data_IF_919448667913
#
_entry.id   IF_919448667913
#
_cell.length_a   1.000
_cell.length_b   1.000
_cell.length_c   1.000
_cell.angle_alpha   90.00
_cell.angle_beta   90.00
_cell.angle_gamma   90.00
#
_symmetry.space_group_name_H-M   'P 1'
#
loop_
_entity.id
_entity.type
_entity.pdbx_description
1 polymer ?
#
# COMPACT_ATOMS: atom_id res chain seq x y z
N UNK A 1 14.88 35.44 36.25
CA UNK A 1 14.23 36.09 35.05
C UNK A 1 13.98 34.33 34.26
N UNK A 2 12.88 33.55 34.61
CA UNK A 2 12.12 32.44 34.38
C UNK A 2 11.82 32.29 32.62
N UNK A 3 13.28 31.59 32.11
CA UNK A 3 13.01 30.95 30.59
C UNK A 3 11.73 30.51 30.42
N UNK A 4 10.56 31.36 30.07
CA UNK A 4 9.00 30.43 29.37
C UNK A 4 9.30 29.51 28.29
N UNK A 5 9.50 28.67 28.84
CA UNK A 5 9.44 27.10 28.06
C UNK A 5 8.39 27.42 26.86
N UNK A 6 9.11 27.44 25.14
CA UNK A 6 7.86 27.97 24.22
C UNK A 6 7.04 26.69 24.17
N UNK A 7 5.84 27.10 24.25
CA UNK A 7 4.65 26.16 24.47
C UNK A 7 5.32 24.97 23.22
N UNK A 8 5.01 23.58 24.10
CA UNK A 8 5.46 22.46 23.22
C UNK A 8 4.33 21.88 22.28
N UNK A 9 4.27 21.92 20.87
CA UNK A 9 3.25 21.74 19.77
C UNK A 9 2.34 20.75 19.97
N UNK A 10 2.96 19.76 20.82
CA UNK A 10 2.04 18.57 21.11
C UNK A 10 2.15 18.58 22.65
N UNK A 11 1.11 17.74 23.53
CA UNK A 11 0.89 17.86 24.68
C UNK A 11 1.86 16.04 25.15
N UNK A 12 2.27 15.94 26.50
CA UNK A 12 2.72 14.75 26.58
C UNK A 12 1.55 13.46 26.43
N UNK A 13 0.89 13.53 26.44
CA UNK A 13 -0.75 12.55 25.82
C UNK A 13 -0.24 12.62 24.64
N UNK A 14 -0.63 13.32 23.50
CA UNK A 14 -0.14 13.08 22.04
C UNK A 14 0.95 12.86 21.78
N UNK A 15 2.14 13.55 22.03
CA UNK A 15 3.17 12.71 21.39
C UNK A 15 3.28 11.46 22.02
N UNK A 16 2.84 11.04 23.41
CA UNK A 16 2.56 9.05 23.51
C UNK A 16 1.95 8.82 22.87
N UNK A 17 0.65 9.22 22.11
CA UNK A 17 -0.10 8.47 21.40
C UNK A 17 0.43 8.44 20.23
N UNK A 18 1.05 9.46 19.30
CA UNK A 18 1.72 9.76 18.02
C UNK A 18 2.70 8.50 18.21
N UNK A 19 4.01 8.94 19.01
CA UNK A 19 4.74 7.64 19.06
C UNK A 19 4.23 6.09 19.06
N UNK A 20 3.60 6.09 20.14
CA UNK A 20 2.86 4.43 20.20
C UNK A 20 2.52 3.97 18.68
N UNK A 21 1.05 4.38 17.99
CA UNK A 21 0.72 4.53 16.58
C UNK A 21 1.09 4.92 15.78
N UNK A 22 2.56 5.18 15.66
CA UNK A 22 3.35 5.63 14.60
C UNK A 22 4.32 4.19 15.16
N UNK A 23 4.63 3.89 15.98
CA UNK A 23 5.18 2.34 15.96
C UNK A 23 4.83 0.73 15.53
N UNK A 24 3.84 1.03 15.49
CA UNK A 24 2.53 0.18 15.45
C UNK A 24 2.51 0.13 14.16
N UNK A 25 2.16 1.24 13.11
CA UNK A 25 2.22 1.32 11.80
C UNK A 25 3.26 0.89 11.35
N UNK A 26 4.51 0.96 11.71
CA UNK A 26 5.74 0.96 11.46
C UNK A 26 5.86 -0.15 11.27
N UNK A 27 6.07 -1.30 12.45
CA UNK A 27 6.14 -2.29 12.23
C UNK A 27 5.30 -3.28 11.33
N UNK A 28 3.94 -3.02 11.26
CA UNK A 28 2.61 -3.60 10.61
C UNK A 28 3.51 -3.77 8.93
N UNK A 29 3.73 -2.13 8.70
CA UNK A 29 4.09 -1.80 7.11
C UNK A 29 5.36 -2.15 7.08
N UNK A 30 6.21 -2.30 7.87
CA UNK A 30 7.73 -2.83 7.58
C UNK A 30 7.49 -4.98 7.12
N UNK A 31 6.74 -4.85 7.75
CA UNK A 31 5.98 -6.36 7.58
C UNK A 31 5.36 -7.19 6.25
N UNK A 32 4.62 -5.98 5.84
CA UNK A 32 3.71 -6.18 4.84
C UNK A 32 4.87 -5.75 3.54
N UNK A 33 5.77 -4.79 3.64
CA UNK A 33 6.59 -4.63 3.18
C UNK A 33 7.73 -5.42 2.14
N UNK A 34 7.98 -6.22 3.52
CA UNK A 34 9.20 -7.01 3.69
C UNK A 34 8.92 -8.15 2.67
N UNK A 35 7.92 -8.40 2.48
CA UNK A 35 7.50 -9.89 1.85
C UNK A 35 7.58 -9.80 0.08
N UNK A 36 7.26 -8.18 -0.35
CA UNK A 36 6.90 -7.94 -1.49
C UNK A 36 8.00 -7.91 -2.68
N UNK A 37 9.53 -7.90 -2.27
CA UNK A 37 10.38 -8.21 -3.35
C UNK A 37 11.04 -9.57 -3.37
N UNK A 38 10.51 -10.61 -2.45
CA UNK A 38 11.05 -11.61 -2.21
C UNK A 38 9.79 -12.99 -2.22
N UNK A 39 8.70 -12.54 -1.91
CA UNK A 39 8.06 -13.68 -1.83
C UNK A 39 7.61 -14.55 -2.99
N UNK A 40 7.78 -14.22 -4.10
CA UNK A 40 7.29 -14.62 -5.51
C UNK A 40 8.02 -15.96 -5.55
N UNK A 41 9.65 -15.23 -5.32
CA UNK A 41 11.25 -16.34 -5.70
C UNK A 41 10.64 -17.52 -4.51
N UNK A 42 10.92 -16.92 -3.01
CA UNK A 42 10.93 -18.14 -1.77
C UNK A 42 9.72 -18.94 -1.91
N UNK A 43 8.63 -18.39 -2.38
CA UNK A 43 7.14 -19.23 -2.37
C UNK A 43 7.23 -20.32 -3.13
N UNK A 44 8.28 -20.10 -4.51
CA UNK A 44 8.42 -21.37 -5.48
C UNK A 44 9.06 -22.75 -4.57
N UNK A 45 9.94 -22.59 -3.85
CA UNK A 45 9.98 -23.94 -2.80
C UNK A 45 8.85 -24.36 -1.96
N UNK A 46 7.82 -23.88 -1.72
CA UNK A 46 6.64 -25.15 -1.19
C UNK A 46 6.04 -25.48 -2.50
N UNK A 47 5.86 -26.87 -1.75
CA UNK A 47 4.82 -27.88 -2.11
C UNK A 47 3.76 -27.63 -2.89
N UNK A 48 3.27 -27.88 -4.42
CA UNK A 48 2.41 -27.36 -5.50
C UNK A 48 2.71 -26.29 -5.47
N UNK A 49 3.75 -25.48 -5.43
CA UNK A 49 3.89 -24.42 -5.96
C UNK A 49 3.87 -24.24 -7.56
N UNK A 50 2.96 -23.39 -8.20
CA UNK A 50 3.53 -22.94 -9.31
C UNK A 50 2.78 -21.22 -9.47
N UNK A 51 3.77 -20.92 -10.98
CA UNK A 51 3.33 -19.14 -11.27
C UNK A 51 2.07 -18.64 -10.62
N UNK A 52 0.65 -19.09 -11.04
CA UNK A 52 -0.21 -19.11 -10.83
C UNK A 52 -1.04 -19.31 -9.26
N UNK A 53 -0.29 -20.16 -8.50
CA UNK A 53 -1.21 -20.15 -7.11
C UNK A 53 -0.09 -19.02 -6.04
N UNK A 54 0.72 -19.02 -6.80
CA UNK A 54 2.02 -17.71 -6.03
C UNK A 54 1.57 -16.68 -6.44
N UNK A 55 0.85 -15.89 -7.45
CA UNK A 55 0.20 -15.14 -7.87
C UNK A 55 -0.81 -14.96 -7.32
N UNK A 56 -2.15 -15.47 -7.10
CA UNK A 56 -2.90 -15.86 -6.01
C UNK A 56 -2.85 -15.64 -4.70
N UNK A 57 -1.89 -16.23 -3.89
CA UNK A 57 -1.11 -16.07 -2.71
C UNK A 57 -0.41 -14.61 -2.58
N UNK A 58 0.02 -14.07 -3.79
CA UNK A 58 1.27 -12.92 -3.26
C UNK A 58 -0.13 -11.77 -3.05
N UNK A 59 -1.48 -12.04 -3.96
CA UNK A 59 -2.51 -10.86 -4.07
C UNK A 59 -3.40 -10.95 -2.82
N UNK A 60 -3.74 -12.51 -2.39
CA UNK A 60 -4.84 -13.15 -1.74
C UNK A 60 -5.03 -12.09 -0.73
N UNK A 61 -3.69 -12.03 0.48
CA UNK A 61 -3.52 -10.61 0.95
C UNK A 61 -4.21 -9.15 0.72
N UNK A 62 -4.12 -8.75 -0.67
CA UNK A 62 -4.66 -7.55 -1.02
C UNK A 62 -6.28 -7.72 -0.52
N UNK A 63 -6.96 -9.13 -1.31
CA UNK A 63 -8.16 -8.78 -1.39
C UNK A 63 -8.87 -9.00 -0.08
N UNK A 64 -8.46 -9.24 0.75
CA UNK A 64 -8.80 -9.30 2.41
C UNK A 64 -8.80 -7.94 2.81
N UNK A 65 -7.63 -7.47 2.50
CA UNK A 65 -7.30 -6.60 3.27
C UNK A 65 -8.49 -5.05 2.80
N UNK A 66 -8.30 -5.26 1.19
CA UNK A 66 -9.32 -4.35 0.74
C UNK A 66 -10.66 -4.43 0.81
N UNK A 67 -10.99 -5.80 1.25
CA UNK A 67 -12.79 -6.06 1.40
C UNK A 67 -13.02 -5.61 2.99
N UNK A 68 -12.13 -6.01 3.93
CA UNK A 68 -12.75 -5.64 5.62
C UNK A 68 -11.67 -4.35 6.00
N UNK A 69 -11.02 -3.59 5.18
CA UNK A 69 -10.71 -2.48 5.65
C UNK A 69 -12.05 -1.55 5.94
N UNK A 70 -13.29 -1.32 5.34
CA UNK A 70 -14.43 -0.44 5.39
C UNK A 70 -15.19 -0.82 6.78
N UNK A 71 -15.41 -2.78 6.35
CA UNK A 71 -16.21 -3.18 7.78
C UNK A 71 -15.28 -2.97 8.91
N UNK A 72 -14.05 -2.57 9.21
CA UNK A 72 -12.91 -2.81 10.22
C UNK A 72 -13.01 -1.32 11.00
N UNK A 73 -13.27 -0.51 10.07
CA UNK A 73 -13.37 1.23 10.19
C UNK A 73 -14.54 1.44 10.87
N UNK A 74 -16.06 0.84 9.72
CA UNK A 74 -17.30 1.13 10.73
C UNK A 74 -17.55 0.17 12.18
N UNK A 75 -16.97 -0.97 11.95
CA UNK A 75 -17.08 -1.84 13.51
C UNK A 75 -15.79 -0.94 14.78
N UNK A 76 -15.21 -0.60 13.96
CA UNK A 76 -14.35 0.28 15.43
C UNK A 76 -15.08 1.72 15.87
N UNK A 77 -15.83 2.23 14.97
CA UNK A 77 -17.00 3.11 15.43
C UNK A 77 -18.27 2.80 16.44
N UNK A 78 -17.78 1.57 16.52
CA UNK A 78 -18.64 0.73 17.58
C UNK A 78 -18.35 0.30 18.89
N UNK A 79 -17.29 -0.81 18.48
CA UNK A 79 -16.89 -1.51 19.59
C UNK A 79 -16.05 -1.13 20.56
N UNK A 80 -15.26 0.06 19.64
CA UNK A 80 -13.79 0.93 19.96
C UNK A 80 -13.11 0.54 18.99
N UNK A 81 -12.08 1.95 19.23
CA UNK A 81 -10.93 1.62 18.13
C UNK A 81 -9.77 0.78 18.47
N UNK A 82 -9.62 0.73 19.45
CA UNK A 82 -8.45 0.13 20.49
C UNK A 82 -8.48 -1.69 20.25
N UNK A 83 -10.04 -1.93 20.73
CA UNK A 83 -10.26 -3.29 20.62
C UNK A 83 -10.06 -3.72 18.96
N UNK A 84 -11.16 -3.23 18.37
CA UNK A 84 -10.70 -3.66 16.52
C UNK A 84 -9.01 -3.77 16.08
N UNK A 85 -8.43 -2.74 17.08
CA UNK A 85 -7.00 -3.15 16.49
C UNK A 85 -6.37 -3.93 17.20
N UNK A 86 -6.68 -4.27 18.01
CA UNK A 86 -5.95 -6.01 18.61
C UNK A 86 -6.55 -7.04 18.15
N UNK A 87 -8.13 -6.94 18.02
CA UNK A 87 -8.80 -8.20 17.10
C UNK A 87 -7.51 -8.15 15.56
N UNK A 88 -7.51 -7.28 14.93
CA UNK A 88 -6.72 -7.35 14.11
C UNK A 88 -5.64 -7.40 13.99
N UNK A 89 -4.77 -7.10 14.78
CA UNK A 89 -3.23 -7.44 14.77
C UNK A 89 -3.01 -8.92 15.32
N UNK A 90 -4.30 -9.07 16.15
CA UNK A 90 -3.98 -10.80 16.51
C UNK A 90 -4.36 -11.63 15.34
N UNK A 91 -5.65 -10.87 13.98
CA UNK A 91 -5.86 -11.91 13.14
C UNK A 91 -4.57 -12.11 12.23
N UNK A 92 -4.30 -11.11 12.40
CA UNK A 92 -2.57 -10.50 11.34
C UNK A 92 -1.73 -11.93 11.74
N UNK A 93 -1.30 -11.69 13.07
CA UNK A 93 -0.27 -12.31 14.01
C UNK A 93 -0.82 -13.89 13.44
N UNK A 94 -1.73 -14.33 13.60
CA UNK A 94 -2.16 -15.78 13.50
C UNK A 94 -1.81 -16.38 11.92
N UNK A 95 -2.47 -15.50 10.81
CA UNK A 95 -2.02 -15.50 9.10
C UNK A 95 -0.64 -15.89 9.19
N UNK A 96 0.22 -14.97 9.86
CA UNK A 96 1.80 -14.97 9.75
C UNK A 96 2.27 -16.25 10.29
N UNK A 97 1.51 -16.82 11.41
CA UNK A 97 2.02 -18.14 12.09
C UNK A 97 1.54 -19.69 11.29
N UNK A 98 0.26 -19.47 10.78
CA UNK A 98 0.15 -20.31 9.67
C UNK A 98 0.69 -19.99 8.52
N UNK A 99 1.22 -18.75 8.31
CA UNK A 99 2.79 -18.83 7.10
C UNK A 99 3.69 -19.56 6.87
N UNK A 100 3.90 -19.32 8.67
CA UNK A 100 5.35 -19.77 8.72
C UNK A 100 5.47 -21.59 8.69
N UNK A 101 4.34 -21.84 9.38
CA UNK A 101 4.22 -23.58 8.98
C UNK A 101 3.56 -23.85 7.64
N UNK A 102 3.52 -23.34 6.73
CA UNK A 102 2.90 -23.63 5.56
C UNK A 102 4.02 -24.36 4.33
N UNK A 103 4.05 -25.57 4.35
CA UNK A 103 4.75 -26.81 3.63
C UNK A 103 3.94 -26.36 2.06
N UNK A 104 2.99 -25.99 1.97
CA UNK A 104 2.11 -26.27 0.66
C UNK A 104 2.16 -24.98 0.32
N UNK A 105 1.50 -24.67 -0.67
CA UNK A 105 0.88 -23.62 -1.39
C UNK A 105 -0.36 -22.89 -1.33
N UNK A 106 -1.29 -23.95 -0.79
CA UNK A 106 -2.48 -23.83 -0.68
C UNK A 106 -2.86 -23.62 0.73
N UNK A 107 -1.85 -23.75 1.96
CA UNK A 107 -1.98 -23.27 3.24
C UNK A 107 -1.34 -22.15 3.29
N UNK A 108 -0.21 -21.35 2.28
CA UNK A 108 0.05 -20.02 1.96
C UNK A 108 -0.74 -19.34 1.76
N UNK A 109 -1.92 -19.70 0.47
CA UNK A 109 -3.10 -18.96 0.20
C UNK A 109 -3.99 -18.78 0.87
N UNK A 110 -4.16 -19.99 2.16
CA UNK A 110 -5.10 -19.65 3.30
C UNK A 110 -4.53 -18.52 4.25
N UNK A 111 -3.30 -18.71 4.45
CA UNK A 111 -2.61 -17.85 5.38
C UNK A 111 -2.91 -16.90 4.97
N UNK A 112 -2.30 -16.12 3.72
CA UNK A 112 -2.24 -15.12 3.19
C UNK A 112 -4.17 -14.14 3.42
N UNK A 113 -4.96 -14.64 3.08
CA UNK A 113 -6.40 -14.33 3.45
C UNK A 113 -6.41 -13.55 4.63
N UNK A 114 -6.20 -14.65 5.79
CA UNK A 114 -6.17 -14.42 6.98
C UNK A 114 -5.56 -13.36 7.25
N UNK A 115 -3.99 -13.17 7.01
CA UNK A 115 -3.07 -11.97 7.16
C UNK A 115 -3.79 -10.75 6.74
N UNK A 116 -4.60 -10.65 5.46
CA UNK A 116 -4.89 -9.46 4.74
C UNK A 116 -6.58 -9.23 6.05
N UNK A 117 -7.27 -10.09 5.88
CA UNK A 117 -7.71 -9.97 7.31
C UNK A 117 -7.71 -9.14 8.77
N UNK A 118 -6.63 -8.72 8.72
CA UNK A 118 -6.11 -7.72 9.96
C UNK A 118 -6.05 -6.20 9.58
N UNK A 119 -7.29 -5.70 8.65
CA UNK A 119 -7.36 -4.62 8.58
C UNK A 119 -7.52 -3.28 9.29
N UNK A 120 -6.47 -3.38 9.90
CA UNK A 120 -6.55 -1.98 10.86
C UNK A 120 -5.78 -0.62 10.39
N UNK A 121 -5.64 -0.49 9.35
CA UNK A 121 -5.28 1.00 9.05
C UNK A 121 -5.87 1.76 9.18
N UNK A 122 -7.09 1.79 8.85
CA UNK A 122 -7.93 3.30 8.42
C UNK A 122 -8.57 3.24 10.35
N UNK A 123 -8.19 2.15 10.89
CA UNK A 123 -8.79 2.59 12.77
C UNK A 123 -7.59 2.99 13.17
N UNK A 124 -6.45 2.51 12.87
CA UNK A 124 -5.28 4.06 13.56
C UNK A 124 -5.40 4.78 13.11
N UNK A 125 -5.38 5.41 11.73
CA UNK A 125 -5.72 6.93 11.45
C UNK A 125 -6.67 7.63 12.13
N UNK A 126 -8.05 6.63 12.06
CA UNK A 126 -9.26 7.36 13.21
C UNK A 126 -8.74 7.53 14.65
N UNK A 127 -8.15 6.31 15.22
CA UNK A 127 -7.73 6.93 16.73
C UNK A 127 -6.81 7.41 16.84
N UNK A 128 -5.97 8.17 16.17
CA UNK A 128 -5.21 9.22 16.06
C UNK A 128 -6.13 10.43 16.04
N UNK A 129 -6.70 10.51 15.03
CA UNK A 129 -7.45 11.99 15.28
C UNK A 129 -8.48 11.79 16.64
N UNK A 130 -9.03 10.67 16.96
CA UNK A 130 -9.39 10.56 18.52
C UNK A 130 -8.22 10.90 19.53
N UNK A 131 -7.35 10.93 19.32
CA UNK A 131 -6.54 11.28 20.64
C UNK A 131 -5.59 12.68 20.35
N UNK A 132 -5.62 13.06 19.52
CA UNK A 132 -5.37 14.28 19.16
C UNK A 132 -6.36 16.17 19.33
N UNK A 133 -5.67 16.91 19.46
CA UNK A 133 -6.59 18.25 19.34
C UNK A 133 -6.76 18.38 18.02
N UNK A 134 -7.52 19.15 17.27
CA UNK A 134 -7.74 19.29 15.66
C UNK A 134 -6.47 20.45 15.05
N UNK A 135 -5.91 21.16 16.41
CA UNK A 135 -5.23 22.02 15.81
C UNK A 135 -3.53 21.22 15.11
N UNK A 136 -3.50 20.08 16.10
CA UNK A 136 -1.76 19.24 15.26
C UNK A 136 -2.56 18.33 14.92
N UNK A 137 -3.67 17.55 14.78
CA UNK A 137 -4.06 16.26 13.90
C UNK A 137 -3.53 16.15 13.02
N UNK A 138 -3.59 17.14 11.62
CA UNK A 138 -2.66 17.12 10.44
C UNK A 138 -1.04 16.70 10.86
N UNK A 139 -0.68 17.20 11.37
CA UNK A 139 0.90 16.76 12.00
C UNK A 139 0.97 15.30 12.76
N UNK A 140 0.29 15.05 13.16
CA UNK A 140 0.19 13.65 13.95
C UNK A 140 -0.17 12.79 12.68
N UNK A 141 -0.92 12.85 11.86
CA UNK A 141 -1.09 12.23 10.60
C UNK A 141 -0.01 12.41 10.03
N UNK A 142 0.99 13.55 9.43
CA UNK A 142 1.96 13.05 8.60
C UNK A 142 2.95 12.26 9.86
N UNK A 143 2.85 12.19 10.74
CA UNK A 143 4.08 11.44 11.83
C UNK A 143 4.12 10.26 11.18
N UNK A 144 2.55 9.87 10.70
CA UNK A 144 2.41 8.45 10.91
C UNK A 144 2.44 8.17 9.85
N UNK A 145 1.78 9.08 8.65
CA UNK A 145 2.69 8.52 7.17
C UNK A 145 4.34 8.69 7.08
N UNK A 146 4.81 9.59 7.99
CA UNK A 146 6.06 9.37 7.61
C UNK A 146 6.91 7.93 8.21
N UNK A 147 6.21 6.89 8.85
CA UNK A 147 6.62 5.90 9.69
C UNK A 147 6.30 4.82 8.45
N UNK A 148 4.88 4.92 7.98
CA UNK A 148 5.19 4.00 6.79
C UNK A 148 6.11 4.03 5.77
N UNK A 149 6.28 5.49 5.33
CA UNK A 149 7.67 5.91 4.32
C UNK A 149 9.07 4.97 4.59
N UNK A 150 8.98 5.10 6.18
CA UNK A 150 10.34 5.14 6.70
C UNK A 150 10.32 3.32 6.95
N UNK A 151 9.12 2.55 6.88
CA UNK A 151 8.95 1.35 6.71
C UNK A 151 9.44 0.54 5.78
N UNK A 152 9.10 1.24 4.51
CA UNK A 152 9.10 0.83 3.54
C UNK A 152 10.10 0.66 3.01
N UNK A 153 10.88 2.08 3.19
CA UNK A 153 12.58 2.16 3.19
C UNK A 153 13.63 1.13 3.61
N UNK A 154 12.80 0.70 4.85
CA UNK A 154 14.06 -0.04 5.46
C UNK A 154 13.17 -1.66 5.24
N UNK A 155 12.30 -2.00 4.85
CA UNK A 155 12.05 -3.13 3.82
C UNK A 155 12.30 -3.80 2.72
N UNK A 156 12.39 -2.35 2.12
CA UNK A 156 12.63 -2.92 0.55
C UNK A 156 14.63 -3.11 0.54
N UNK A 157 15.11 -1.94 1.60
CA UNK A 157 16.49 -2.66 1.62
C UNK A 157 17.33 -3.56 2.13
N UNK A 158 16.47 -4.80 3.08
CA UNK A 158 16.58 -5.12 3.94
C UNK A 158 15.83 -6.75 3.32
N UNK A 159 15.24 -6.72 2.64
CA UNK A 159 14.10 -7.88 2.52
C UNK A 159 15.46 -9.15 1.78
N UNK A 160 15.94 -8.73 0.65
CA UNK A 160 16.32 -9.85 0.31
C UNK A 160 17.23 -10.38 0.83
N UNK A 161 18.53 -9.28 1.98
CA UNK A 161 19.41 -9.84 2.83
C UNK A 161 18.07 -10.93 3.73
N UNK A 162 17.31 -10.89 4.63
CA UNK A 162 16.79 -11.10 5.63
C UNK A 162 15.80 -12.37 4.91
N UNK A 163 15.70 -12.63 3.17
CA UNK A 163 15.03 -13.53 2.65
C UNK A 163 16.39 -14.44 2.66
N UNK A 164 17.09 -14.27 2.25
CA UNK A 164 18.45 -15.24 1.89
C UNK A 164 18.99 -15.97 3.14
N UNK A 165 19.05 -15.38 4.64
CA UNK A 165 19.42 -15.56 5.95
C UNK A 165 17.82 -16.34 6.50
N UNK A 166 17.07 -16.30 6.56
CA UNK A 166 15.50 -16.58 7.20
C UNK A 166 14.86 -17.40 6.58
N UNK A 167 14.75 -17.31 4.82
CA UNK A 167 14.06 -18.33 4.09
C UNK A 167 12.25 -17.32 4.28
N UNK A 168 11.60 -18.42 3.50
CA UNK A 168 10.27 -17.62 3.68
C UNK A 168 9.64 -17.56 5.14
N UNK A 169 9.78 -19.06 5.38
CA UNK A 169 9.40 -19.51 7.06
C UNK A 169 9.68 -18.82 7.97
N UNK A 170 11.37 -18.39 8.22
CA UNK A 170 11.76 -17.72 8.79
C UNK A 170 11.03 -16.05 8.71
N UNK A 171 11.32 -15.40 7.65
CA UNK A 171 10.38 -13.95 7.33
C UNK A 171 9.44 -14.23 7.88
N UNK A 172 8.35 -14.94 7.94
CA UNK A 172 6.90 -15.23 8.92
C UNK A 172 6.98 -15.00 10.23
N UNK A 173 8.16 -15.79 10.77
CA UNK A 173 8.08 -15.67 11.94
C UNK A 173 8.81 -14.49 12.82
N UNK A 174 9.71 -13.90 12.24
CA UNK A 174 9.94 -12.65 12.35
C UNK A 174 8.81 -11.72 12.34
N UNK A 175 8.37 -11.94 11.62
CA UNK A 175 6.55 -11.02 11.63
C UNK A 175 5.63 -10.90 12.22
N UNK A 176 5.60 -12.13 12.92
CA UNK A 176 4.88 -13.15 13.92
C UNK A 176 5.43 -11.88 15.38
N UNK A 177 6.92 -12.21 15.60
CA UNK A 177 7.49 -11.52 16.76
C UNK A 177 7.20 -9.49 16.38
N UNK A 178 7.43 -9.18 15.49
CA UNK A 178 7.29 -8.11 14.91
C UNK A 178 5.88 -7.29 15.35
N UNK A 179 4.45 -8.38 14.95
CA UNK A 179 3.14 -8.31 15.62
C UNK A 179 3.20 -8.67 16.99
N UNK A 180 3.47 -9.06 17.80
CA UNK A 180 3.33 -9.27 19.04
C UNK A 180 3.96 -8.19 19.61
N UNK A 181 4.73 -7.61 19.51
CA UNK A 181 5.52 -5.91 19.70
C UNK A 181 4.71 -5.35 19.51
N UNK A 182 3.84 -5.47 18.27
CA UNK A 182 2.83 -4.05 17.91
C UNK A 182 1.59 -4.54 18.83
N UNK A 183 1.51 -5.49 18.97
CA UNK A 183 0.18 -6.21 20.00
C UNK A 183 -0.04 -5.57 21.36
N UNK A 184 1.73 -5.74 22.03
CA UNK A 184 2.25 -5.24 23.63
C UNK A 184 2.20 -3.75 23.52
N UNK A 185 2.54 -3.50 22.40
CA UNK A 185 2.66 -1.57 22.56
C UNK A 185 0.61 -1.00 22.59
N UNK A 186 -0.10 -1.49 21.62
CA UNK A 186 -1.38 -1.43 21.48
C UNK A 186 -1.82 -1.38 23.27
N UNK A 187 -1.70 -2.25 23.69
CA UNK A 187 -2.28 -2.84 25.26
C UNK A 187 -1.75 -2.06 26.53
N UNK A 188 -0.46 -1.68 26.03
CA UNK A 188 0.64 -0.84 27.00
C UNK A 188 0.05 0.44 27.21
N UNK A 189 0.71 1.08 26.04
CA UNK A 189 1.03 2.41 25.61
C UNK A 189 -0.07 3.12 25.45
N UNK A 190 -1.07 2.80 24.04
CA UNK A 190 -1.96 3.38 23.60
C UNK A 190 -2.81 3.58 24.57
N UNK A 191 -3.36 5.04 24.92
CA UNK A 191 -4.33 5.32 25.43
C UNK A 191 -5.81 4.78 25.41
N UNK A 192 -6.54 4.83 26.05
CA UNK A 192 -8.13 4.57 25.24
C UNK A 192 -8.67 5.63 25.28
N UNK A 193 -9.14 6.19 24.44
CA UNK A 193 -10.15 7.41 23.98
C UNK A 193 -11.25 8.05 25.08
N UNK A 194 -10.78 8.87 25.36
CA UNK A 194 -12.52 9.13 26.00
C UNK A 194 -13.97 9.21 25.49
N UNK A 195 -14.51 8.37 25.68
CA UNK A 195 -15.70 7.91 24.89
C UNK A 195 -16.19 9.52 23.75
N UNK A 196 -15.66 8.86 22.24
CA UNK A 196 -15.98 9.91 21.03
C UNK A 196 -17.98 9.53 21.18
N UNK A 197 -18.87 9.92 21.25
CA UNK A 197 -20.04 10.33 20.52
C UNK A 197 -20.14 9.58 19.40
N UNK A 198 -20.28 8.35 19.34
CA UNK A 198 -21.21 7.33 18.25
C UNK A 198 -21.84 8.05 17.58
N UNK A 199 -21.72 8.72 15.72
CA UNK A 199 -22.63 9.46 15.56
C UNK A 199 -22.93 8.07 14.64
N UNK A 200 -24.46 7.91 14.66
CA UNK A 200 -24.88 6.56 13.53
C UNK A 200 -24.81 7.32 12.53
N UNK A 201 -23.97 6.48 11.46
CA UNK A 201 -24.42 7.10 9.91
C UNK A 201 -25.60 6.22 9.40
N UNK A 202 -26.57 7.19 9.18
CA UNK A 202 -27.52 6.59 8.82
C UNK A 202 -27.79 6.35 7.07
N UNK A 203 -26.51 6.37 6.89
CA UNK A 203 -26.53 5.94 5.53
C UNK A 203 -25.86 4.65 5.29
N UNK A 204 -26.67 3.37 4.26
CA UNK A 204 -25.76 1.96 4.09
C UNK A 204 -24.23 2.79 3.00
N UNK A 205 -23.24 2.30 3.35
CA UNK A 205 -21.95 1.94 2.89
C UNK A 205 -21.89 1.95 1.01
N UNK A 206 -23.00 0.80 0.95
CA UNK A 206 -23.27 0.40 -0.48
C UNK A 206 -23.80 1.77 -1.32
N UNK A 207 -24.88 2.25 -0.83
CA UNK A 207 -25.57 3.34 -1.05
C UNK A 207 -24.28 5.04 -1.96
N UNK A 208 -23.57 5.07 -0.85
CA UNK A 208 -22.44 5.98 -0.38
C UNK A 208 -21.75 5.89 -1.10
N UNK A 209 -21.19 4.37 -1.05
CA UNK A 209 -20.15 3.93 -2.54
C UNK A 209 -20.67 4.18 -4.03
N UNK A 210 -22.23 3.85 -4.09
CA UNK A 210 -22.75 4.00 -5.40
C UNK A 210 -23.09 5.06 -5.57
N UNK A 211 -22.98 6.32 -4.76
CA UNK A 211 -22.53 7.79 -5.10
C UNK A 211 -21.61 8.38 -5.53
N UNK A 212 -20.75 7.73 -4.79
CA UNK A 212 -19.20 8.10 -5.08
C UNK A 212 -18.73 7.97 -6.63
N UNK A 213 -19.34 6.26 -7.21
CA UNK A 213 -18.71 5.96 -8.28
C UNK A 213 -19.35 6.87 -9.24
N UNK A 214 -20.54 7.65 -9.06
CA UNK A 214 -20.64 8.23 -9.98
C UNK A 214 -19.69 10.08 -10.38
N UNK A 215 -19.69 10.11 -9.12
CA UNK A 215 -18.61 11.71 -9.68
C UNK A 215 -17.28 11.29 -10.43
N UNK A 216 -17.45 11.53 -11.90
CA UNK A 216 -16.57 11.33 -13.43
C UNK A 216 -14.75 11.07 -12.20
N UNK A 217 -14.41 12.27 -11.76
CA UNK A 217 -13.39 12.68 -10.99
C UNK A 217 -12.62 11.24 -9.93
N UNK A 218 -13.55 11.12 -9.47
CA UNK A 218 -13.42 9.96 -8.51
C UNK A 218 -13.39 8.45 -8.93
N UNK A 219 -14.30 8.20 -9.79
CA UNK A 219 -13.91 7.13 -11.12
C UNK A 219 -12.78 7.13 -11.92
N UNK A 220 -12.46 7.82 -12.14
CA UNK A 220 -10.96 7.94 -12.93
C UNK A 220 -9.83 7.36 -11.74
N UNK A 221 -9.81 8.49 -10.56
CA UNK A 221 -8.82 8.09 -9.31
C UNK A 221 -9.28 6.98 -8.68
N UNK A 222 -10.07 5.80 -8.66
CA UNK A 222 -10.17 4.44 -8.33
C UNK A 222 -9.45 3.41 -9.40
N UNK A 223 -10.19 3.99 -10.31
CA UNK A 223 -9.15 3.54 -11.80
C UNK A 223 -8.18 3.66 -11.88
N UNK A 224 -7.29 4.62 -11.59
CA UNK A 224 -5.90 4.87 -11.31
C UNK A 224 -5.09 3.81 -9.83
N UNK A 225 -6.21 4.20 -9.04
CA UNK A 225 -5.66 2.97 -8.13
C UNK A 225 -5.47 1.78 -8.41
N UNK A 226 -6.42 1.66 -8.85
CA UNK A 226 -6.40 -0.33 -9.66
C UNK A 226 -5.35 -0.80 -10.39
N UNK A 227 -5.00 0.40 -10.97
CA UNK A 227 -3.97 0.25 -12.61
C UNK A 227 -2.59 0.58 -11.80
N UNK A 228 -2.44 1.38 -11.14
CA UNK A 228 -1.33 0.79 -10.03
C UNK A 228 -1.46 -0.07 -8.98
N UNK A 229 -1.95 -0.22 -8.39
CA UNK A 229 -2.11 -1.56 -7.63
C UNK A 229 -1.91 -3.15 -8.65
N UNK A 230 -2.02 -3.32 -9.64
CA UNK A 230 -2.07 -4.44 -10.48
C UNK A 230 -0.87 -4.04 -11.14
N UNK A 231 0.03 -3.07 -11.39
CA UNK A 231 1.50 -3.08 -11.94
C UNK A 231 2.18 -2.78 -10.77
N UNK A 232 2.01 -3.01 -9.22
CA UNK A 232 2.62 -3.22 -8.25
C UNK A 232 3.06 -4.40 -8.07
N UNK A 233 1.77 -5.66 -7.84
CA UNK A 233 1.80 -6.39 -7.11
C UNK A 233 2.41 -7.08 -8.49
N UNK A 234 1.92 -6.94 -9.88
CA UNK A 234 2.40 -7.88 -11.07
C UNK A 234 4.02 -7.48 -11.03
N UNK A 235 4.16 -6.25 -11.11
CA UNK A 235 6.07 -5.75 -11.26
C UNK A 235 7.03 -6.85 -10.41
N UNK A 236 6.53 -6.86 -9.03
CA UNK A 236 7.18 -7.58 -8.25
C UNK A 236 6.74 -8.89 -7.92
N UNK A 237 5.81 -9.13 -8.27
CA UNK A 237 5.72 -10.99 -8.40
C UNK A 237 6.62 -11.25 -10.16
N UNK A 238 6.72 -10.57 -10.99
CA UNK A 238 7.42 -10.81 -12.05
C UNK A 238 9.12 -10.66 -11.91
N UNK A 239 9.23 -9.42 -11.63
CA UNK A 239 10.95 -8.83 -12.10
C UNK A 239 11.96 -9.84 -11.15
N UNK A 240 11.53 -10.27 -9.81
CA UNK A 240 12.12 -10.78 -8.82
C UNK A 240 12.44 -12.06 -9.41
N UNK A 241 11.30 -12.90 -9.99
CA UNK A 241 11.66 -13.97 -10.68
C UNK A 241 11.83 -14.26 -12.06
N UNK A 242 11.99 -12.90 -12.92
CA UNK A 242 12.52 -12.56 -14.16
C UNK A 242 14.62 -12.98 -13.53
N UNK A 243 14.95 -12.12 -12.68
CA UNK A 243 16.05 -11.66 -12.66
C UNK A 243 16.48 -12.61 -11.76
N UNK A 244 16.23 -13.88 -11.26
CA UNK A 244 16.91 -15.01 -10.92
C UNK A 244 16.78 -15.84 -12.25
N UNK A 245 16.07 -16.23 -12.66
CA UNK A 245 16.46 -16.42 -13.63
C UNK A 245 17.28 -16.38 -14.78
N UNK A 246 17.52 -15.28 -14.75
CA UNK A 246 19.23 -14.47 -15.71
C UNK A 246 20.56 -14.70 -14.48
N UNK A 247 20.35 -15.48 -13.34
CA UNK A 247 21.41 -15.42 -12.87
C UNK A 247 21.61 -14.35 -11.67
N UNK A 248 20.77 -13.51 -11.67
CA UNK A 248 21.16 -12.29 -10.29
C UNK A 248 21.03 -12.84 -8.96
N UNK A 249 21.76 -13.16 -7.68
CA UNK A 249 21.86 -13.72 -6.98
C UNK A 249 20.77 -12.93 -5.94
N UNK A 250 19.69 -13.72 -5.10
CA UNK A 250 18.48 -13.20 -4.54
C UNK A 250 19.22 -12.05 -3.03
N UNK A 251 20.21 -12.21 -2.44
CA UNK A 251 21.30 -11.36 -1.77
C UNK A 251 21.18 -10.00 -2.25
N UNK A 252 21.66 -9.92 -3.75
CA UNK A 252 22.09 -8.93 -4.53
C UNK A 252 21.05 -7.89 -4.50
N UNK A 253 19.97 -8.15 -4.88
CA UNK A 253 18.92 -7.39 -5.19
C UNK A 253 18.43 -6.48 -4.69
N UNK A 254 18.66 -6.21 -3.76
CA UNK A 254 18.75 -4.56 -2.95
C UNK A 254 19.43 -3.99 -4.15
N UNK A 255 20.92 -3.98 -4.14
CA UNK A 255 21.49 -2.91 -5.42
C UNK A 255 20.76 -2.44 -6.54
N UNK A 256 19.51 -3.39 -6.84
CA UNK A 256 18.74 -3.03 -8.10
C UNK A 256 18.02 -1.77 -6.94
N UNK A 257 17.00 -2.24 -6.18
CA UNK A 257 15.96 -1.71 -5.12
C UNK A 257 16.09 -0.73 -4.53
N UNK A 258 17.23 -0.43 -4.50
CA UNK A 258 17.86 0.76 -3.79
C UNK A 258 17.64 1.88 -4.08
N UNK A 259 18.59 1.77 -5.62
CA UNK A 259 18.81 3.11 -6.78
C UNK A 259 17.16 3.58 -6.98
N UNK A 260 16.55 2.50 -7.26
CA UNK A 260 15.12 2.63 -7.48
C UNK A 260 14.06 3.33 -6.59
N UNK A 261 14.37 3.08 -5.40
CA UNK A 261 13.36 3.30 -4.53
C UNK A 261 13.84 4.89 -4.35
N UNK A 262 15.11 5.09 -4.83
CA UNK A 262 15.66 6.88 -4.36
C UNK A 262 15.05 7.34 -5.47
N UNK A 263 15.25 6.91 -6.91
CA UNK A 263 14.53 7.79 -8.02
C UNK A 263 12.97 7.78 -7.64
N UNK A 264 11.95 6.91 -7.56
CA UNK A 264 11.08 7.09 -6.97
C UNK A 264 10.37 8.34 -5.74
N UNK A 265 11.06 8.22 -4.76
CA UNK A 265 11.07 8.96 -3.65
C UNK A 265 11.40 10.32 -4.44
N UNK A 266 12.29 10.94 -5.35
CA UNK A 266 12.25 11.91 -5.83
C UNK A 266 11.54 12.54 -6.60
N UNK A 267 10.71 11.31 -7.72
CA UNK A 267 9.34 11.57 -8.18
C UNK A 267 8.61 11.89 -7.60
N UNK A 268 8.15 11.34 -6.29
CA UNK A 268 7.11 11.77 -5.60
C UNK A 268 7.20 13.27 -4.85
N UNK A 269 8.60 13.36 -4.53
CA UNK A 269 8.51 14.87 -4.40
C UNK A 269 8.23 15.98 -5.24
N UNK A 270 9.02 15.41 -6.35
CA UNK A 270 8.53 16.71 -7.71
C UNK A 270 7.18 16.49 -7.69
N UNK A 271 6.32 15.27 -7.56
CA UNK A 271 4.79 15.15 -8.57
C UNK A 271 4.19 15.74 -7.43
N UNK A 272 4.62 15.71 -6.09
CA UNK A 272 3.76 16.74 -4.76
C UNK A 272 3.90 18.07 -5.14
N UNK A 273 5.04 18.77 -5.68
CA UNK A 273 5.66 19.89 -5.63
C UNK A 273 4.56 20.82 -7.22
N UNK A 274 4.61 20.23 -7.89
CA UNK A 274 4.52 20.24 -9.25
C UNK A 274 2.66 20.43 -9.41
N UNK A 275 2.45 19.20 -9.03
CA UNK A 275 0.62 18.84 -8.57
C UNK A 275 -0.05 20.25 -7.53
N UNK A 276 0.75 20.08 -6.65
CA UNK A 276 0.12 21.42 -5.02
C UNK A 276 0.44 22.55 -5.25
N UNK A 277 1.76 23.05 -6.05
CA UNK A 277 1.91 24.71 -6.34
C UNK A 277 1.62 25.16 -7.27
N UNK A 278 1.89 24.07 -8.30
CA UNK A 278 1.43 24.78 -9.60
C UNK A 278 -0.06 24.55 -10.04
N UNK A 279 -0.82 23.66 -9.18
CA UNK A 279 -2.23 23.40 -9.40
C UNK A 279 -2.22 22.52 -10.88
N UNK A 280 -1.36 21.39 -11.07
CA UNK A 280 -1.07 20.68 -12.77
C UNK A 280 -1.42 19.30 -12.02
N UNK A 281 -2.40 18.97 -11.49
CA UNK A 281 -2.32 17.41 -11.46
C UNK A 281 -3.10 16.66 -12.13
N UNK A 282 -3.46 17.03 -13.03
CA UNK A 282 -3.96 16.50 -14.50
C UNK A 282 -2.88 15.83 -15.11
N UNK A 283 -1.77 17.25 -15.74
CA UNK A 283 -0.61 16.77 -16.03
C UNK A 283 0.58 15.70 -15.60
N UNK A 284 0.81 15.96 -14.33
CA UNK A 284 1.30 15.44 -13.48
C UNK A 284 1.27 13.71 -13.74
N UNK A 285 -0.38 13.62 -13.57
CA UNK A 285 -1.30 12.18 -13.77
C UNK A 285 -0.58 11.56 -14.98
N UNK A 286 -0.64 11.90 -16.22
CA UNK A 286 -0.45 12.18 -17.66
C UNK A 286 1.02 11.70 -17.83
N UNK A 287 2.06 12.06 -17.13
CA UNK A 287 3.70 12.12 -16.64
C UNK A 287 3.47 10.91 -16.51
N UNK A 288 2.70 10.43 -15.25
CA UNK A 288 3.29 9.13 -14.15
C UNK A 288 2.23 8.39 -15.42
N UNK A 289 1.40 8.48 -15.77
CA UNK A 289 0.67 7.18 -16.75
C UNK A 289 2.27 7.00 -17.72
N UNK A 290 2.54 7.90 -18.69
CA UNK A 290 3.86 7.64 -19.44
C UNK A 290 4.72 6.95 -18.68
N UNK A 291 5.09 7.36 -17.30
CA UNK A 291 6.39 6.35 -17.05
C UNK A 291 5.64 4.91 -16.76
N UNK A 292 4.54 4.34 -16.38
CA UNK A 292 4.07 3.31 -16.23
C UNK A 292 3.84 2.62 -17.68
N UNK A 293 3.57 3.60 -18.30
CA UNK A 293 3.61 2.96 -19.92
C UNK A 293 4.78 2.43 -20.36
N UNK A 294 5.94 3.30 -20.02
CA UNK A 294 7.52 3.03 -20.33
C UNK A 294 8.16 1.87 -19.80
N UNK A 295 7.24 1.43 -18.26
CA UNK A 295 7.92 0.29 -17.57
C UNK A 295 7.28 -1.19 -18.57
N UNK A 296 5.77 -1.17 -18.70
CA UNK A 296 5.06 -2.16 -19.68
C UNK A 296 5.94 -2.36 -21.33
N UNK A 297 6.50 -1.35 -21.66
CA UNK A 297 7.62 -1.23 -23.41
C UNK A 297 8.66 -2.10 -22.98
N UNK A 298 9.14 -1.49 -21.64
CA UNK A 298 10.54 -1.91 -21.59
C UNK A 298 10.68 -3.38 -21.40
N UNK A 299 9.64 -3.68 -20.57
CA UNK A 299 9.38 -5.52 -20.22
C UNK A 299 8.75 -6.21 -21.62
N UNK A 300 8.14 -5.43 -22.10
CA UNK A 300 8.20 -6.28 -23.71
C UNK A 300 9.44 -6.60 -24.64
N UNK A 301 10.31 -5.31 -24.47
CA UNK A 301 11.93 -5.46 -25.32
C UNK A 301 12.45 -6.80 -24.58
N UNK A 302 12.77 -6.34 -23.27
CA UNK A 302 13.27 -7.62 -22.54
C UNK A 302 12.79 -8.93 -22.47
N UNK A 303 11.69 -9.01 -23.16
CA UNK A 303 11.36 -10.48 -23.06
C UNK A 303 11.63 -10.57 -24.95
N UNK A 304 11.42 -9.67 -25.81
CA UNK A 304 11.92 -9.84 -27.09
C UNK A 304 13.07 -9.98 -27.59
N UNK A 305 14.03 -9.38 -26.90
CA UNK A 305 15.44 -9.17 -27.06
C UNK A 305 16.11 -10.46 -26.03
N UNK A 306 15.68 -10.81 -25.06
CA UNK A 306 16.37 -11.71 -24.22
C UNK A 306 17.46 -11.10 -22.91
N UNK A 307 17.16 -9.77 -22.97
CA UNK A 307 17.53 -8.87 -22.26
C UNK A 307 17.52 -8.65 -20.87
N UNK A 308 18.05 -9.04 -19.62
CA UNK A 308 17.50 -9.12 -18.61
C UNK A 308 18.00 -7.33 -18.05
N UNK A 309 18.65 -6.54 -18.30
CA UNK A 309 18.55 -4.95 -18.27
C UNK A 309 17.57 -4.50 -18.48
N UNK A 310 16.87 -4.60 -19.60
CA UNK A 310 14.89 -4.28 -19.82
C UNK A 310 14.37 -4.04 -18.76
N UNK A 311 14.54 -5.32 -17.75
CA UNK A 311 13.55 -5.87 -16.81
C UNK A 311 13.79 -4.64 -15.70
N UNK A 312 15.07 -4.12 -15.31
CA UNK A 312 15.57 -3.42 -14.72
C UNK A 312 15.15 -2.29 -14.73
N UNK A 313 15.60 -1.80 -16.56
CA UNK A 313 15.09 -0.50 -16.95
C UNK A 313 13.10 -0.26 -16.49
N UNK A 314 12.60 -1.37 -16.47
CA UNK A 314 11.24 -1.46 -16.52
C UNK A 314 11.08 -1.36 -14.86
N UNK A 315 11.16 -1.62 -14.39
CA UNK A 315 11.24 -1.60 -12.69
C UNK A 315 11.59 -0.04 -11.94
N UNK A 316 12.65 0.71 -13.25
CA UNK A 316 12.81 1.64 -12.91
C UNK A 316 11.96 2.67 -13.11
N UNK A 317 11.55 2.92 -14.76
CA UNK A 317 9.99 2.99 -14.84
C UNK A 317 8.86 3.31 -13.92
N UNK A 318 8.43 2.06 -13.95
CA UNK A 318 7.45 1.54 -13.02
C UNK A 318 7.37 2.20 -11.34
N UNK A 319 8.93 2.24 -10.58
CA UNK A 319 9.08 2.90 -9.08
C UNK A 319 8.40 4.49 -9.77
N UNK A 320 9.24 5.02 -10.50
CA UNK A 320 8.83 6.44 -10.66
C UNK A 320 7.20 6.95 -10.95
N UNK A 321 6.87 6.14 -12.26
CA UNK A 321 5.62 6.36 -12.54
C UNK A 321 4.39 6.27 -11.30
N UNK A 322 4.76 4.97 -10.31
CA UNK A 322 3.99 4.78 -8.90
C UNK A 322 3.87 5.77 -7.57
N UNK A 323 4.96 6.22 -7.79
CA UNK A 323 5.50 7.24 -6.70
C UNK A 323 4.68 8.54 -6.97
N UNK A 324 4.69 8.55 -8.62
CA UNK A 324 3.88 9.76 -8.55
C UNK A 324 2.59 10.19 -8.43
N UNK A 325 1.72 8.72 -7.79
CA UNK A 325 0.68 8.47 -7.57
C UNK A 325 -0.11 8.67 -6.03
N UNK A 326 1.35 8.12 -5.34
CA UNK A 326 1.11 7.57 -3.86
C UNK A 326 0.56 9.06 -3.31
N UNK A 327 1.45 10.30 -3.44
CA UNK A 327 0.57 11.49 -2.85
C UNK A 327 -0.74 12.26 -3.26
N UNK A 328 -0.66 11.96 -4.89
CA UNK A 328 -1.81 12.37 -5.48
C UNK A 328 -3.00 12.23 -5.29
N UNK A 329 -3.14 10.77 -4.93
CA UNK A 329 -4.38 9.94 -5.14
C UNK A 329 -5.57 10.43 -4.33
N UNK A 330 -4.44 10.20 -2.68
CA UNK A 330 -4.96 10.92 -1.65
C UNK A 330 -5.74 12.01 -1.62
N UNK A 331 -4.72 13.16 -2.32
CA UNK A 331 -4.92 14.42 -2.20
C UNK A 331 -6.54 15.08 -3.00
N UNK A 332 -6.33 14.04 -4.03
CA UNK A 332 -7.01 14.40 -5.23
C UNK A 332 -9.08 13.26 -4.32
N UNK A 333 -8.53 12.69 -3.73
CA UNK A 333 -10.39 12.31 -3.42
C UNK A 333 -10.50 13.30 -2.04
N UNK A 334 -9.32 13.80 -1.18
CA UNK A 334 -10.02 14.76 -0.53
C UNK A 334 -10.31 16.00 -0.78
N UNK A 335 -10.08 16.11 -2.23
CA UNK A 335 -10.13 17.94 -2.95
C UNK A 335 -11.63 17.35 -3.27
N UNK A 336 -12.20 16.31 -3.89
CA UNK A 336 -13.57 16.03 -4.82
C UNK A 336 -14.15 15.86 -4.12
N UNK A 337 -14.17 15.74 -2.69
CA UNK A 337 -15.09 14.94 -1.85
C UNK A 337 -15.45 15.51 -0.52
N UNK A 338 -17.03 15.88 -0.22
CA UNK A 338 -17.21 16.55 1.42
C UNK A 338 -16.77 16.04 2.97
N UNK A 339 -16.82 16.42 3.94
CA UNK A 339 -16.64 15.65 5.19
C UNK A 339 -17.31 14.64 5.06
N UNK A 340 -18.84 14.35 5.08
CA UNK A 340 -19.35 12.84 4.93
C UNK A 340 -18.89 11.96 4.18
N UNK A 341 -18.68 12.39 2.70
CA UNK A 341 -18.28 11.09 1.39
C UNK A 341 -16.72 10.94 1.46
N UNK A 342 -15.75 12.01 2.49
CA UNK A 342 -14.81 11.58 2.35
C UNK A 342 -14.06 10.22 2.47
N UNK A 343 -14.49 9.75 3.66
CA UNK A 343 -14.25 7.83 4.09
C UNK A 343 -14.83 6.99 3.51
N UNK A 344 -15.71 7.28 2.60
CA UNK A 344 -16.20 6.11 1.72
C UNK A 344 -15.69 6.31 0.58
N UNK A 345 -15.28 7.48 0.09
CA UNK A 345 -14.30 7.58 -1.22
C UNK A 345 -12.94 7.26 -0.94
N UNK A 346 -12.19 7.29 -0.11
CA UNK A 346 -11.09 6.71 0.13
C UNK A 346 -11.17 5.56 0.20
N UNK A 347 -11.90 4.91 0.83
CA UNK A 347 -12.72 3.65 0.87
C UNK A 347 -12.61 2.64 -0.38
N UNK A 348 -13.30 3.32 -1.05
CA UNK A 348 -13.78 2.87 -2.40
C UNK A 348 -12.16 2.90 -3.74
N UNK A 349 -11.60 4.16 -2.79
CA UNK A 349 -10.18 4.10 -3.87
C UNK A 349 -9.11 3.13 -3.54
N UNK A 350 -8.67 3.00 -2.00
CA UNK A 350 -7.91 1.48 -1.64
C UNK A 350 -8.66 0.43 -1.76
N UNK A 351 -9.89 -0.18 -1.84
CA UNK A 351 -10.58 -1.14 -2.32
C UNK A 351 -10.12 -0.90 -3.82
N UNK A 352 -10.11 -0.11 -4.89
CA UNK A 352 -9.89 -0.57 -6.26
C UNK A 352 -8.36 -0.88 -6.26
N UNK A 353 -7.67 -0.09 -5.34
CA UNK A 353 -6.28 -0.30 -5.58
C UNK A 353 -5.88 -1.91 -4.85
N UNK A 354 -6.46 -2.29 -3.72
CA UNK A 354 -6.29 -3.56 -3.44
C UNK A 354 -6.90 -4.99 -4.43
N UNK A 355 -7.83 -4.29 -4.75
CA UNK A 355 -8.84 -6.05 -5.66
C UNK A 355 -7.39 -4.89 -7.27
N UNK A 356 -6.99 -4.78 -7.84
CA UNK A 356 -6.03 -4.07 -8.68
C UNK A 356 -4.67 -5.02 -8.49
N UNK A 357 -4.01 -5.52 -7.09
CA UNK A 357 -3.31 -5.49 -6.79
C UNK A 357 -3.55 -7.14 -6.55
N UNK A 358 -4.58 -7.89 -6.28
CA UNK A 358 -4.91 -9.55 -6.44
C UNK A 358 -5.03 -9.57 -7.57
N UNK A 359 -5.95 -9.14 -8.83
CA UNK A 359 -5.92 -9.50 -10.06
C UNK A 359 -4.44 -9.26 -10.63
N UNK A 360 -3.73 -8.20 -11.05
CA UNK A 360 -2.24 -7.85 -10.92
C UNK A 360 -1.27 -8.91 -11.16
N UNK A 361 -1.28 -9.39 -9.60
CA UNK A 361 -0.68 -11.08 -9.44
C UNK A 361 -1.36 -12.24 -9.97
N UNK A 362 -2.42 -12.24 -9.87
CA UNK A 362 -2.79 -13.90 -10.27
C UNK A 362 -2.62 -13.68 -12.09
N UNK A 363 -3.36 -12.41 -12.37
CA UNK A 363 -3.05 -12.61 -13.98
C UNK A 363 -1.77 -12.75 -14.40
N UNK A 364 -0.41 -12.06 -13.88
CA UNK A 364 0.51 -12.39 -14.08
C UNK A 364 1.26 -13.48 -13.83
N UNK A 365 0.56 -14.11 -12.72
CA UNK A 365 1.35 -15.66 -12.24
C UNK A 365 0.84 -16.56 -13.40
N UNK A 366 -0.84 -16.41 -13.84
CA UNK A 366 -1.46 -17.21 -14.86
C UNK A 366 -0.59 -17.11 -16.53
N UNK A 367 -0.72 -15.70 -16.62
CA UNK A 367 0.22 -15.74 -17.99
C UNK A 367 1.99 -16.18 -18.13
N UNK A 368 2.66 -16.30 -17.02
CA UNK A 368 3.75 -16.02 -17.05
C UNK A 368 4.50 -17.00 -17.77
N UNK A 369 4.34 -17.88 -17.74
CA UNK A 369 4.87 -18.64 -18.44
C UNK A 369 4.85 -19.20 -20.10
N UNK A 370 3.53 -18.93 -20.29
CA UNK A 370 3.11 -19.26 -21.74
C UNK A 370 2.63 -17.98 -22.33
N UNK A 371 2.38 -16.91 -22.10
CA UNK A 371 1.23 -15.92 -22.23
C UNK A 371 1.87 -14.51 -21.67
N UNK A 372 3.35 -14.34 -21.63
CA UNK A 372 3.53 -12.87 -20.90
C UNK A 372 3.80 -11.95 -21.39
N UNK A 373 3.39 -11.56 -23.35
CA UNK A 373 2.70 -11.37 -24.07
C UNK A 373 1.32 -10.43 -24.10
N UNK A 374 0.67 -11.51 -23.85
CA UNK A 374 -1.19 -11.25 -23.60
C UNK A 374 -1.11 -10.21 -21.60
N UNK A 375 -0.13 -10.86 -21.24
CA UNK A 375 -0.35 -10.09 -19.45
C UNK A 375 0.07 -8.86 -20.15
N UNK A 376 1.16 -8.26 -20.90
CA UNK A 376 1.60 -7.09 -21.18
C UNK A 376 0.38 -5.93 -22.06
N UNK A 377 -0.14 -6.41 -22.37
CA UNK A 377 -1.07 -5.99 -23.70
C UNK A 377 -2.26 -5.93 -22.62
N UNK A 378 -2.57 -6.85 -21.62
CA UNK A 378 -3.84 -6.41 -21.09
C UNK A 378 -3.34 -4.85 -20.02
N UNK A 379 -2.28 -5.49 -19.52
CA UNK A 379 -1.51 -4.15 -18.41
C UNK A 379 -1.69 -3.03 -19.74
N UNK A 380 -1.54 -2.76 -20.23
CA UNK A 380 -1.30 -1.50 -21.21
C UNK A 380 -2.74 -0.96 -21.83
N UNK A 381 -3.49 -1.78 -22.23
CA UNK A 381 -5.16 -1.48 -22.33
C UNK A 381 -5.39 -0.73 -21.06
N UNK A 382 -5.42 -1.18 -20.02
CA UNK A 382 -5.94 -0.52 -18.38
C UNK A 382 -5.08 0.42 -18.28
N UNK A 383 -3.80 0.98 -19.08
CA UNK A 383 -3.16 2.45 -18.31
C UNK A 383 -3.05 2.96 -19.39
N UNK A 384 -3.96 2.85 -20.88
CA UNK A 384 -4.31 3.43 -22.36
C UNK A 384 -5.57 3.82 -21.50
N UNK A 385 -6.39 2.90 -21.41
CA UNK A 385 -7.94 3.20 -20.75
C UNK A 385 -7.76 4.72 -19.20
N UNK A 386 -6.95 4.25 -18.76
CA UNK A 386 -6.59 5.28 -17.18
C UNK A 386 -5.86 6.57 -18.52
N UNK A 387 -4.87 6.85 -19.17
CA UNK A 387 -4.71 7.82 -20.15
C UNK A 387 -6.03 8.57 -20.49
N UNK A 388 -6.49 8.12 -20.93
CA UNK A 388 -7.84 8.84 -21.53
C UNK A 388 -9.43 8.81 -21.06
N UNK A 389 -9.26 8.30 -19.55
CA UNK A 389 -9.97 9.22 -18.56
C UNK A 389 -9.26 10.15 -17.80
N UNK A 390 -7.95 10.34 -17.52
CA UNK A 390 -7.31 11.49 -17.21
C UNK A 390 -7.32 12.50 -18.60
N UNK A 391 -7.34 12.78 -19.53
CA UNK A 391 -7.28 13.44 -20.45
C UNK A 391 -8.47 14.71 -20.28
N UNK A 392 -9.59 13.69 -19.70
CA UNK A 392 -10.74 14.82 -19.41
C UNK A 392 -10.62 15.31 -17.74
N UNK A 393 -9.83 15.03 -17.15
CA UNK A 393 -9.79 15.21 -15.41
C UNK A 393 -9.79 16.69 -15.34
N UNK A 394 -10.60 17.20 -14.76
CA UNK A 394 -10.67 18.58 -14.32
C UNK A 394 -9.17 18.69 -13.26
N UNK A 395 -8.48 19.76 -13.94
CA UNK A 395 -7.48 20.27 -12.50
C UNK A 395 -8.64 20.57 -10.98
N UNK A 396 -8.42 20.80 -10.11
CA UNK A 396 -9.13 21.35 -8.90
C UNK A 396 -9.27 21.97 -8.73
N UNK A 397 -9.68 23.42 -8.01
CA UNK A 397 -9.81 24.49 -7.56
C UNK A 397 -8.84 24.72 -6.88
N UNK A 398 -7.73 25.97 -7.20
CA UNK A 398 -7.24 26.27 -5.90
C UNK A 398 -7.97 26.82 -4.74
N UNK A 399 -7.35 25.94 -3.69
CA UNK A 399 -7.57 26.24 -2.36
C UNK A 399 -7.37 27.57 -2.19
N UNK A 400 -7.66 28.96 -1.96
CA UNK A 400 -7.46 29.80 -1.21
C UNK A 400 -7.08 29.52 -0.08
N UNK A 401 -6.01 29.39 -0.04
CA UNK A 401 -5.16 28.80 1.53
C UNK A 401 -5.40 30.62 2.25
N UNK A 402 -6.61 30.86 3.22
CA UNK A 402 -6.18 31.91 3.84
C UNK A 402 -5.61 32.17 4.72
N UNK A 403 -4.56 32.54 4.37
CA UNK A 403 -2.87 33.23 5.10
C UNK A 403 -3.76 33.42 6.66
#
# INVERSE_FOLDING_TARGET
MSESAKPSIFTSYEKKSIYSLSGILFFRMFSIFLLLPVFSVLAMDLEGATPFLIGVAFGAYGLTQGLLQLPFGMWSDRVGRKRVIVIGLGLFMAGNVLAAFADTIQWMIVARFLQGSGAISSTVFALIADLTRPEVRTRANAALGASVGIAFAFAFGSAPFFGEWLGLNGMFLMIVVLSAISLVLVLTTVPNPESSPLLPQKTSFWNMAKTVWKVPTLRTISWGGFVCGAGLASTFFLIPMILVQYGYERAEMWKIYLPMMLAGAVSMILAAIFAEVRNRFREVMLFGIILLFCSVISMGIGQEQDRHLWFVVALFFFFMGFNVFEPIFPSLVTRSTTAETKGTAMGVYNFSQFIGQFIGATVAGALYANNFLIFLLLLAVAEIWFFYLTLSFPNPEKRNIVK
#
